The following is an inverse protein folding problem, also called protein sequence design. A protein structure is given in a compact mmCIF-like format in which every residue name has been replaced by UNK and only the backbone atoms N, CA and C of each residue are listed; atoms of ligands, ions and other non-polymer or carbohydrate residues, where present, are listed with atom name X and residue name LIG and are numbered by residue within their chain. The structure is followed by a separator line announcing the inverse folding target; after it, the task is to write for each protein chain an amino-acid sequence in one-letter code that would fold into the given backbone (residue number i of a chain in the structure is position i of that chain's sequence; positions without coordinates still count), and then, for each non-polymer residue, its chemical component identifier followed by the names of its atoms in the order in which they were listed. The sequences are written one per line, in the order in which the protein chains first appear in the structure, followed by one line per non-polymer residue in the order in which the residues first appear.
data_IF_945749114224
#
_entry.id   IF_945749114224
#
_cell.length_a   1.000
_cell.length_b   1.000
_cell.length_c   1.000
_cell.angle_alpha   90.00
_cell.angle_beta   90.00
_cell.angle_gamma   90.00
#
_symmetry.space_group_name_H-M   'P 1'
#
loop_
_entity.id
_entity.type
_entity.pdbx_description
1 polymer ?
#
# COMPACT_ATOMS: atom_id res chain seq x y z
N UNK A 1 16.11 17.42 3.00
CA UNK A 1 16.29 17.32 1.27
C UNK A 1 16.33 16.15 1.10
N UNK A 2 15.72 16.24 -0.37
CA UNK A 2 15.69 14.33 -0.90
C UNK A 2 16.22 14.80 -2.60
N UNK A 3 16.93 13.82 -3.25
CA UNK A 3 17.63 13.68 -4.89
C UNK A 3 16.92 12.67 -5.40
N UNK A 4 16.45 12.89 -6.26
CA UNK A 4 16.04 11.53 -7.18
C UNK A 4 16.99 11.35 -7.90
N UNK A 5 17.52 10.56 -8.30
CA UNK A 5 18.20 10.03 -9.69
C UNK A 5 18.07 9.24 -10.34
N UNK A 6 17.74 9.25 -11.27
CA UNK A 6 17.09 7.76 -12.36
C UNK A 6 18.41 7.36 -13.26
N UNK A 7 18.64 5.71 -13.01
CA UNK A 7 19.45 5.95 -14.53
C UNK A 7 19.13 4.42 -14.43
N UNK A 8 19.53 4.03 -15.99
CA UNK A 8 18.76 3.06 -16.45
C UNK A 8 20.15 1.88 -16.13
N UNK A 9 20.10 0.75 -16.69
CA UNK A 9 20.51 -1.02 -16.53
C UNK A 9 22.28 -0.68 -16.35
N UNK A 10 22.85 0.56 -17.20
CA UNK A 10 23.91 0.68 -17.75
C UNK A 10 24.38 1.92 -16.90
N UNK A 11 23.58 2.49 -15.84
CA UNK A 11 24.08 3.31 -14.41
C UNK A 11 24.07 5.11 -15.10
N UNK A 12 23.81 5.07 -16.75
CA UNK A 12 23.04 6.36 -17.55
C UNK A 12 22.44 6.86 -16.75
N UNK A 13 22.02 8.24 -17.20
CA UNK A 13 20.94 8.84 -16.25
C UNK A 13 19.84 8.37 -17.63
N UNK A 14 18.45 8.10 -16.88
CA UNK A 14 17.87 7.98 -17.64
C UNK A 14 16.59 8.78 -17.22
N UNK A 15 16.05 9.52 -18.46
CA UNK A 15 14.80 10.57 -18.57
C UNK A 15 13.47 9.89 -18.66
N UNK A 16 12.96 8.91 -18.87
CA UNK A 16 11.86 7.76 -19.19
C UNK A 16 12.63 6.67 -19.47
N UNK A 17 11.22 6.13 -18.51
CA UNK A 17 11.00 4.65 -18.11
C UNK A 17 10.76 3.68 -19.36
N UNK A 18 11.34 2.37 -19.43
CA UNK A 18 11.46 1.52 -20.30
C UNK A 18 9.91 0.54 -20.47
N UNK A 19 9.04 0.78 -20.97
CA UNK A 19 7.82 -0.20 -21.87
C UNK A 19 8.04 -1.31 -22.63
N UNK A 20 7.43 -2.20 -22.25
CA UNK A 20 7.28 -3.33 -22.92
C UNK A 20 6.51 -3.48 -24.15
N UNK A 21 7.19 -3.36 -25.51
CA UNK A 21 5.91 -3.53 -26.98
C UNK A 21 5.63 -4.76 -27.22
N UNK A 22 4.28 -4.52 -27.85
CA UNK A 22 3.41 -5.81 -28.26
C UNK A 22 4.81 -6.55 -28.70
N UNK A 23 5.86 -6.79 -29.47
CA UNK A 23 6.53 -7.51 -30.08
C UNK A 23 7.77 -8.02 -29.06
N UNK A 24 7.20 -7.66 -27.59
CA UNK A 24 8.21 -8.03 -26.53
C UNK A 24 9.52 -7.21 -26.32
N UNK A 25 9.89 -6.40 -27.20
CA UNK A 25 11.33 -5.60 -26.85
C UNK A 25 10.64 -4.47 -26.07
N UNK A 26 11.84 -4.04 -25.22
CA UNK A 26 11.95 -2.90 -24.21
C UNK A 26 12.35 -1.97 -25.28
N UNK A 27 11.03 -0.60 -25.08
CA UNK A 27 11.93 0.69 -25.50
C UNK A 27 11.90 2.29 -24.66
N UNK A 28 12.79 2.82 -24.49
CA UNK A 28 12.85 3.93 -23.13
C UNK A 28 12.37 5.13 -23.80
N UNK A 29 11.02 5.01 -24.61
CA UNK A 29 10.08 6.03 -24.75
C UNK A 29 9.01 6.01 -23.63
N UNK A 30 9.04 5.27 -22.77
CA UNK A 30 7.98 5.41 -21.61
C UNK A 30 8.21 6.61 -20.88
N UNK A 31 6.96 6.81 -19.59
CA UNK A 31 6.69 8.11 -19.12
C UNK A 31 8.11 8.63 -18.37
N UNK A 32 8.11 10.13 -18.31
CA UNK A 32 8.70 10.60 -17.58
C UNK A 32 9.34 9.77 -16.09
N UNK A 33 10.38 9.79 -15.59
CA UNK A 33 11.03 9.30 -14.50
C UNK A 33 11.20 10.25 -13.13
N UNK A 34 11.39 11.56 -14.05
CA UNK A 34 11.17 12.49 -12.69
C UNK A 34 10.45 13.16 -13.42
N UNK A 35 9.57 13.92 -12.18
CA UNK A 35 8.83 15.64 -12.85
C UNK A 35 9.38 16.65 -13.49
N UNK A 36 10.84 16.88 -13.50
CA UNK A 36 11.50 17.56 -14.38
C UNK A 36 11.62 17.08 -15.86
N UNK A 37 11.80 15.88 -15.67
CA UNK A 37 11.57 15.31 -16.90
C UNK A 37 13.42 14.91 -17.33
N UNK A 38 14.29 14.98 -16.74
CA UNK A 38 15.78 15.35 -16.63
C UNK A 38 16.52 14.25 -16.28
N UNK A 39 15.34 13.46 -15.66
CA UNK A 39 16.27 12.12 -14.43
C UNK A 39 17.09 12.23 -13.25
N UNK A 40 16.61 14.10 -12.94
CA UNK A 40 16.87 14.35 -11.75
C UNK A 40 15.73 15.49 -11.25
N UNK A 41 15.28 14.84 -9.61
CA UNK A 41 14.13 15.96 -9.04
C UNK A 41 14.87 15.91 -7.73
N UNK A 42 15.05 17.52 -7.27
CA UNK A 42 15.56 17.72 -6.52
C UNK A 42 14.16 18.25 -5.35
N UNK A 43 13.42 18.28 -4.23
CA UNK A 43 12.33 18.13 -3.42
C UNK A 43 12.71 18.57 -2.00
N UNK A 44 11.80 19.20 -1.14
CA UNK A 44 12.09 19.18 0.14
C UNK A 44 10.81 19.38 0.68
N UNK A 45 10.34 18.44 1.37
CA UNK A 45 9.17 18.15 2.18
C UNK A 45 8.92 18.67 3.71
N UNK A 46 8.10 19.34 4.21
CA UNK A 46 7.43 19.16 5.61
C UNK A 46 6.25 17.93 5.84
N UNK A 47 6.64 17.19 6.84
CA UNK A 47 6.06 15.95 6.58
C UNK A 47 5.29 15.80 8.19
N UNK A 48 3.65 16.01 8.53
CA UNK A 48 2.82 15.66 9.59
C UNK A 48 2.36 14.52 9.58
N UNK A 49 2.75 13.79 10.93
CA UNK A 49 1.84 12.45 11.30
C UNK A 49 1.08 12.58 12.28
N UNK A 50 -0.17 12.16 12.51
CA UNK A 50 -1.16 12.35 13.32
C UNK A 50 -1.65 10.92 13.52
N UNK A 51 -0.98 9.78 14.55
CA UNK A 51 -1.63 8.61 14.98
C UNK A 51 -2.48 8.61 16.48
N UNK A 52 -3.36 8.25 16.08
CA UNK A 52 -4.81 7.41 17.05
C UNK A 52 -4.98 6.48 17.43
N UNK A 53 -4.24 5.75 18.35
CA UNK A 53 -4.07 4.29 18.16
C UNK A 53 -4.55 3.67 19.81
N UNK A 54 -5.85 3.18 19.57
CA UNK A 54 -6.97 2.61 20.91
C UNK A 54 -6.97 1.02 20.76
N UNK A 55 -5.69 0.49 20.35
CA UNK A 55 -5.66 -0.88 20.38
C UNK A 55 -5.42 -1.44 21.90
N UNK A 56 -5.73 -2.72 21.85
CA UNK A 56 -5.83 -3.20 23.08
C UNK A 56 -5.44 -4.76 23.07
N UNK A 57 -5.01 -5.42 23.88
CA UNK A 57 -5.04 -7.14 23.55
C UNK A 57 -5.91 -7.74 24.44
N UNK A 58 -7.06 -8.25 23.91
CA UNK A 58 -8.39 -9.02 24.87
C UNK A 58 -7.66 -10.46 24.78
N UNK A 59 -7.80 -11.27 25.87
CA UNK A 59 -6.94 -12.55 25.47
C UNK A 59 -6.14 -13.42 24.53
N UNK A 60 -5.38 -11.84 24.26
CA UNK A 60 -3.76 -12.57 23.04
C UNK A 60 -4.60 -11.80 21.78
N UNK A 61 -6.17 -11.63 21.43
CA UNK A 61 -6.26 -10.63 20.45
C UNK A 61 -6.39 -9.33 20.57
N UNK A 62 -6.11 -9.03 19.09
CA UNK A 62 -5.60 -7.86 18.80
C UNK A 62 -7.24 -7.11 18.62
N UNK A 63 -7.87 -5.83 19.87
CA UNK A 63 -9.27 -5.21 19.48
C UNK A 63 -9.11 -3.73 19.47
N UNK A 64 -9.78 -3.09 19.05
CA UNK A 64 -9.77 -1.51 19.24
C UNK A 64 -9.99 -0.79 17.88
N UNK A 65 -8.95 0.15 17.51
CA UNK A 65 -8.58 1.04 16.19
C UNK A 65 -7.48 1.44 16.67
N UNK A 66 -7.15 1.58 15.00
CA UNK A 66 -5.69 2.19 14.79
C UNK A 66 -5.90 3.12 13.28
N UNK A 67 -5.81 4.26 13.89
CA UNK A 67 -5.96 5.53 12.67
C UNK A 67 -4.87 6.18 12.26
N UNK A 68 -3.92 6.61 11.15
CA UNK A 68 -2.88 7.59 10.62
C UNK A 68 -3.17 8.35 9.65
N UNK A 69 -3.09 9.46 9.99
CA UNK A 69 -3.36 10.54 8.98
C UNK A 69 -1.88 10.94 8.92
N UNK A 70 -1.69 11.21 7.81
CA UNK A 70 0.02 11.50 7.23
C UNK A 70 -0.47 12.73 6.08
N UNK A 71 0.66 13.83 6.22
CA UNK A 71 0.56 14.93 5.55
C UNK A 71 2.11 15.80 4.68
N UNK A 72 1.97 15.28 3.90
CA UNK A 72 3.38 15.75 3.16
C UNK A 72 2.96 17.27 2.28
N UNK A 73 3.51 18.30 2.47
CA UNK A 73 3.63 19.28 1.80
C UNK A 73 5.19 19.45 1.35
N UNK A 74 5.30 19.02 -0.61
CA UNK A 74 6.29 19.12 -1.32
C UNK A 74 6.37 19.97 -2.12
N UNK A 75 8.09 20.33 -2.17
CA UNK A 75 8.40 21.58 -2.81
C UNK A 75 9.28 21.17 -3.41
N UNK A 76 9.56 21.16 -5.14
CA UNK A 76 10.68 20.77 -5.88
C UNK A 76 11.35 22.36 -6.09
N UNK A 77 12.89 21.90 -6.07
CA UNK A 77 13.34 22.86 -6.20
C UNK A 77 14.57 22.65 -7.55
N UNK A 78 14.61 24.08 -8.65
CA UNK A 78 14.89 24.05 -9.81
C UNK A 78 13.65 24.23 -10.71
N UNK A 79 14.05 24.46 -11.90
CA UNK A 79 13.55 25.18 -12.93
C UNK A 79 11.82 24.92 -13.39
N UNK A 80 11.29 23.99 -12.55
CA UNK A 80 9.84 23.38 -12.45
C UNK A 80 9.45 23.74 -11.45
N UNK A 81 9.85 23.90 -10.32
CA UNK A 81 9.07 24.21 -8.90
C UNK A 81 7.80 23.59 -8.89
N UNK A 82 7.89 22.50 -8.64
CA UNK A 82 6.67 21.45 -8.24
C UNK A 82 6.29 21.47 -7.07
N UNK A 83 5.04 21.86 -7.25
CA UNK A 83 4.66 21.78 -5.94
C UNK A 83 3.45 21.51 -5.70
N UNK A 84 3.20 20.49 -4.45
CA UNK A 84 1.91 19.42 -4.01
C UNK A 84 1.90 19.24 -2.55
N UNK A 85 0.75 18.89 -2.21
CA UNK A 85 0.07 18.31 -1.16
C UNK A 85 -0.17 16.96 -0.83
N UNK A 86 0.43 16.35 -0.22
CA UNK A 86 0.24 14.32 -0.32
C UNK A 86 -0.35 14.43 1.07
N UNK A 87 -1.56 13.82 0.83
CA UNK A 87 -2.28 13.33 2.12
C UNK A 87 -2.83 11.26 2.40
N UNK A 88 -2.32 10.89 3.01
CA UNK A 88 -2.90 9.53 3.17
C UNK A 88 -3.54 9.39 4.76
N UNK A 89 -4.58 8.72 4.54
CA UNK A 89 -5.51 8.17 5.58
C UNK A 89 -5.36 6.49 5.72
N UNK A 90 -4.84 6.18 6.76
CA UNK A 90 -5.33 4.33 6.99
C UNK A 90 -5.67 4.24 8.39
N UNK A 91 -6.91 3.40 8.40
CA UNK A 91 -8.14 3.62 9.31
C UNK A 91 -8.03 1.58 9.24
N UNK A 92 -7.93 1.27 10.45
CA UNK A 92 -8.01 -0.10 10.92
C UNK A 92 -8.34 -0.24 11.96
N UNK A 93 -9.99 -1.52 12.44
CA UNK A 93 -10.82 -1.26 13.07
C UNK A 93 -10.76 -3.35 13.75
N UNK A 94 -10.13 -3.61 14.74
CA UNK A 94 -10.63 -5.14 15.37
C UNK A 94 -11.80 -4.91 15.83
N UNK A 95 -12.58 -5.80 15.35
CA UNK A 95 -14.43 -5.85 16.20
C UNK A 95 -13.98 -7.44 16.77
N UNK A 96 -13.47 -7.70 17.76
CA UNK A 96 -14.47 -8.90 18.48
C UNK A 96 -15.69 -9.24 18.59
N UNK A 97 -15.95 -10.28 17.69
CA UNK A 97 -17.22 -10.93 17.19
C UNK A 97 -18.04 -11.39 18.21
N UNK A 98 -17.27 -12.11 19.27
CA UNK A 98 -17.96 -12.48 20.49
C UNK A 98 -17.54 -11.76 22.02
N UNK A 99 -18.06 -11.02 22.74
CA UNK A 99 -17.79 -10.86 24.34
C UNK A 99 -17.51 -11.98 24.76
N UNK A 100 -15.94 -11.82 25.48
CA UNK A 100 -15.01 -12.72 25.96
C UNK A 100 -14.76 -11.89 27.40
N UNK A 101 -14.97 -12.80 28.76
CA UNK A 101 -14.24 -11.96 30.22
C UNK A 101 -12.77 -11.90 29.66
N UNK A 102 -12.81 -10.56 30.17
CA UNK A 102 -10.94 -10.49 30.49
C UNK A 102 -10.39 -11.49 31.11
N UNK A 103 -9.59 -12.16 31.01
CA UNK A 103 -8.58 -13.16 32.50
C UNK A 103 -7.93 -14.27 31.38
N UNK A 104 -7.40 -14.29 32.81
CA UNK A 104 -6.20 -15.22 32.44
C UNK A 104 -6.80 -16.73 32.25
N UNK A 105 -6.11 -17.75 30.80
CA UNK A 105 -7.13 -18.69 30.77
C UNK A 105 -8.51 -18.49 29.81
N UNK A 106 -9.25 -17.66 29.44
CA UNK A 106 -9.92 -17.28 29.11
C UNK A 106 -9.90 -17.12 27.41
N UNK A 107 -11.22 -17.72 26.71
CA UNK A 107 -10.65 -18.18 24.75
C UNK A 107 -10.28 -16.44 24.44
N UNK A 108 -9.46 -16.38 23.73
CA UNK A 108 -9.67 -15.47 22.51
C UNK A 108 -10.74 -15.51 22.11
N UNK A 109 -11.60 -14.18 21.82
CA UNK A 109 -12.48 -14.05 20.63
C UNK A 109 -12.13 -13.82 18.99
N UNK A 110 -13.30 -14.89 18.11
CA UNK A 110 -12.61 -14.34 17.45
C UNK A 110 -12.83 -12.90 16.49
N UNK A 111 -12.03 -12.19 16.05
CA UNK A 111 -12.10 -10.86 15.60
C UNK A 111 -12.19 -10.86 14.11
N UNK A 112 -13.01 -9.90 13.07
CA UNK A 112 -13.34 -9.07 11.95
C UNK A 112 -11.97 -7.78 12.38
N UNK A 113 -11.48 -7.64 11.04
CA UNK A 113 -10.20 -6.43 11.16
C UNK A 113 -10.69 -5.79 9.79
N UNK A 114 -11.65 -4.61 9.93
CA UNK A 114 -11.88 -4.32 8.72
C UNK A 114 -10.22 -3.10 8.67
N UNK A 115 -10.16 -3.13 7.53
CA UNK A 115 -8.79 -2.04 7.03
C UNK A 115 -9.08 -1.31 5.75
N UNK A 116 -8.82 -0.29 5.96
CA UNK A 116 -8.68 1.20 4.60
C UNK A 116 -7.66 1.74 4.75
N UNK A 117 -7.35 2.14 3.21
CA UNK A 117 -6.11 2.97 3.07
C UNK A 117 -6.75 3.92 1.84
N UNK A 118 -6.62 5.14 2.04
CA UNK A 118 -6.75 6.40 1.15
C UNK A 118 -5.65 6.83 1.26
N UNK A 119 -5.33 7.51 0.08
CA UNK A 119 -4.05 8.26 -0.64
C UNK A 119 -4.80 9.61 -1.57
N UNK A 120 -3.98 10.16 -1.21
CA UNK A 120 -4.44 11.54 -1.90
C UNK A 120 -3.28 13.00 -2.46
N UNK A 121 -3.73 13.26 -3.52
CA UNK A 121 -2.63 14.36 -3.85
C UNK A 121 -3.16 15.18 -4.54
N UNK A 122 -3.28 16.78 -4.48
CA UNK A 122 -3.16 18.14 -5.11
C UNK A 122 -1.87 18.50 -5.59
N UNK A 123 -1.92 18.78 -6.86
CA UNK A 123 -0.66 19.24 -7.34
C UNK A 123 0.26 18.98 -8.15
N UNK A 124 1.43 19.35 -8.30
CA UNK A 124 2.46 18.66 -9.06
C UNK A 124 2.98 17.28 -8.80
N UNK A 125 2.21 16.10 -8.61
CA UNK A 125 2.62 15.08 -7.68
C UNK A 125 3.60 14.35 -8.75
N UNK A 126 4.88 13.68 -8.23
CA UNK A 126 6.16 13.42 -9.08
C UNK A 126 5.55 11.74 -9.58
N UNK A 127 6.10 11.21 -10.43
CA UNK A 127 5.27 10.01 -10.85
C UNK A 127 6.51 8.90 -9.88
N UNK A 128 7.61 8.69 -9.18
CA UNK A 128 8.20 8.47 -7.99
C UNK A 128 7.21 8.22 -6.49
N UNK A 129 6.51 9.22 -6.45
CA UNK A 129 5.72 9.77 -5.25
C UNK A 129 4.32 8.62 -5.53
N UNK A 130 4.01 8.58 -6.45
CA UNK A 130 2.60 8.16 -6.81
C UNK A 130 2.21 6.53 -6.14
N UNK A 131 1.25 6.81 -5.49
CA UNK A 131 0.03 5.38 -4.76
C UNK A 131 0.06 4.46 -5.14
N UNK A 132 0.68 3.46 -4.74
CA UNK A 132 0.91 1.85 -5.01
C UNK A 132 -0.46 0.97 -4.37
N UNK A 133 -1.13 0.40 -5.31
CA UNK A 133 -1.95 -0.60 -5.16
C UNK A 133 -1.45 -2.12 -4.65
N UNK A 134 -2.27 -2.17 -3.73
CA UNK A 134 -2.43 -3.91 -3.65
C UNK A 134 -1.57 -3.99 -2.39
N UNK A 135 -1.99 -5.03 -1.75
CA UNK A 135 -2.21 -5.48 -0.43
C UNK A 135 -2.08 -4.78 0.64
N UNK A 136 -1.61 -4.46 1.37
CA UNK A 136 -1.57 -3.49 2.59
C UNK A 136 -2.12 -2.25 2.55
N UNK A 137 -2.26 -1.45 1.32
CA UNK A 137 -2.49 -0.27 0.74
C UNK A 137 -3.71 -0.18 -0.26
N UNK A 138 -5.11 -0.95 0.20
CA UNK A 138 -6.08 -1.31 -0.31
C UNK A 138 -7.16 -1.37 0.70
N UNK A 139 -8.20 -1.07 0.39
CA UNK A 139 -9.72 -1.80 1.31
C UNK A 139 -8.82 -3.25 1.46
N UNK A 140 -9.25 -3.58 3.09
CA UNK A 140 -9.00 -4.75 3.25
C UNK A 140 -10.75 -5.34 4.44
N UNK A 141 -10.88 -6.70 4.26
CA UNK A 141 -11.70 -7.32 5.71
C UNK A 141 -11.17 -8.66 5.67
N UNK A 142 -10.68 -8.55 7.22
CA UNK A 142 -9.87 -10.35 7.10
C UNK A 142 -10.63 -10.90 8.29
N UNK A 143 -11.37 -11.94 8.41
CA UNK A 143 -11.84 -13.12 9.63
C UNK A 143 -10.76 -13.69 10.33
N UNK A 144 -10.74 -13.47 11.93
CA UNK A 144 -9.55 -14.19 12.70
C UNK A 144 -10.06 -15.08 13.72
N UNK A 145 -9.94 -16.73 13.36
CA UNK A 145 -10.18 -18.06 14.32
C UNK A 145 -9.18 -18.31 15.39
N UNK A 146 -9.28 -18.08 16.80
CA UNK A 146 -8.30 -18.69 17.55
C UNK A 146 -8.96 -20.52 16.92
N UNK A 147 -7.45 -20.81 16.80
CA UNK A 147 -7.31 -22.29 17.15
C UNK A 147 -6.16 -22.86 17.86
N UNK A 148 -6.80 -23.10 19.22
CA UNK A 148 -5.46 -23.89 20.07
C UNK A 148 -4.66 -22.21 20.23
N UNK A 149 -3.31 -22.95 20.34
CA UNK A 149 -2.44 -21.30 19.85
C UNK A 149 -2.17 -20.46 18.83
N UNK A 150 -2.93 -20.61 18.01
CA UNK A 150 -2.87 -20.52 16.47
C UNK A 150 -4.08 -19.44 16.15
N UNK A 151 -4.29 -18.32 14.94
CA UNK A 151 -4.85 -18.32 14.50
C UNK A 151 -5.46 -18.32 13.01
N UNK A 152 -6.52 -19.10 13.06
CA UNK A 152 -6.76 -19.08 11.67
C UNK A 152 -7.24 -18.09 10.59
N UNK A 153 -7.56 -17.67 9.65
CA UNK A 153 -7.49 -16.35 8.57
C UNK A 153 -7.70 -16.58 7.64
N UNK A 154 -9.27 -16.03 7.15
CA UNK A 154 -9.17 -15.40 5.66
C UNK A 154 -9.74 -14.02 5.23
N UNK A 155 -8.97 -13.44 4.39
CA UNK A 155 -9.06 -12.58 3.80
C UNK A 155 -9.39 -11.99 2.34
N UNK A 156 -10.31 -11.06 1.83
CA UNK A 156 -10.31 -10.32 0.55
C UNK A 156 -10.04 -8.77 0.90
N UNK A 157 -9.41 -8.38 -0.41
CA UNK A 157 -8.83 -7.30 -0.43
C UNK A 157 -9.06 -6.61 -1.81
N UNK A 158 -9.11 -5.62 -1.62
CA UNK A 158 -9.36 -4.32 -3.11
C UNK A 158 -8.58 -3.37 -3.32
N UNK A 159 -8.46 -3.07 -4.37
CA UNK A 159 -7.62 -1.58 -4.69
C UNK A 159 -8.29 -1.23 -5.69
N UNK A 160 -8.21 0.32 -5.59
CA UNK A 160 -8.61 1.46 -6.93
C UNK A 160 -8.06 2.60 -6.85
N UNK A 161 -7.77 2.83 -8.23
CA UNK A 161 -7.37 4.22 -8.58
C UNK A 161 -8.16 5.66 -8.30
N UNK A 162 -9.42 5.20 -8.78
CA UNK A 162 -10.73 5.95 -9.09
C UNK A 162 -10.71 6.78 -10.26
N UNK A 163 -9.98 5.94 -10.97
CA UNK A 163 -9.61 7.04 -12.38
C UNK A 163 -8.32 7.86 -11.99
N UNK A 164 -7.88 8.35 -11.05
CA UNK A 164 -7.08 9.24 -10.99
C UNK A 164 -5.71 9.20 -11.40
N UNK A 165 -4.99 7.93 -12.22
CA UNK A 165 -3.95 7.57 -12.13
C UNK A 165 -3.22 8.13 -13.43
N UNK A 166 -4.72 8.74 -14.70
CA UNK A 166 -4.51 9.40 -15.60
C UNK A 166 -3.78 11.26 -15.45
N UNK A 167 -3.91 11.22 -14.24
CA UNK A 167 -3.41 12.49 -13.44
C UNK A 167 -1.73 12.82 -13.37
N UNK A 168 -1.71 11.53 -12.99
CA UNK A 168 0.06 11.33 -12.98
C UNK A 168 1.24 11.70 -14.09
N UNK A 169 1.82 12.15 -13.87
CA UNK A 169 2.84 13.12 -15.20
C UNK A 169 3.31 11.40 -16.21
N UNK A 170 2.70 11.73 -17.34
CA UNK A 170 2.74 10.60 -18.08
C UNK A 170 1.85 9.18 -18.13
N UNK A 171 0.92 9.45 -17.17
CA UNK A 171 -0.06 8.25 -17.68
C UNK A 171 0.84 6.89 -17.23
N UNK A 172 1.52 6.84 -16.23
CA UNK A 172 1.68 5.37 -15.79
C UNK A 172 1.15 4.10 -16.20
N UNK A 173 -0.43 4.60 -15.90
CA UNK A 173 -1.36 3.32 -15.50
C UNK A 173 -1.45 2.96 -17.44
N UNK A 174 -1.69 3.75 -18.63
CA UNK A 174 -1.82 3.77 -20.04
C UNK A 174 -0.01 3.31 -20.23
N UNK A 175 1.05 3.66 -20.31
CA UNK A 175 2.16 3.20 -20.54
C UNK A 175 2.63 2.15 -19.86
N UNK A 176 2.07 1.32 -19.02
CA UNK A 176 2.43 0.30 -18.45
C UNK A 176 1.28 -1.13 -18.44
N UNK A 177 0.38 -0.55 -18.75
CA UNK A 177 -0.89 -1.58 -19.19
C UNK A 177 -1.48 -1.99 -18.21
N UNK A 178 -1.33 -0.74 -17.28
CA UNK A 178 -2.09 -1.40 -15.63
C UNK A 178 -3.44 -1.43 -15.95
N UNK A 179 -4.23 -2.14 -15.05
CA UNK A 179 -6.11 -2.01 -14.80
C UNK A 179 -6.57 -1.06 -14.28
N UNK A 180 -5.76 -0.23 -13.00
CA UNK A 180 -6.25 0.84 -12.43
C UNK A 180 -6.66 0.20 -10.90
N UNK A 181 -7.40 -1.04 -11.02
CA UNK A 181 -7.93 -1.56 -10.04
C UNK A 181 -7.39 -3.15 -9.73
N UNK A 182 -7.87 -3.76 -8.92
CA UNK A 182 -7.52 -5.19 -8.22
C UNK A 182 -7.98 -5.43 -7.11
N UNK A 183 -8.25 -7.00 -7.19
CA UNK A 183 -8.73 -7.69 -5.95
C UNK A 183 -7.96 -8.49 -5.61
N UNK A 184 -7.69 -9.34 -4.56
CA UNK A 184 -7.08 -10.68 -3.64
C UNK A 184 -7.96 -11.12 -2.76
N UNK A 185 -7.97 -12.13 -2.72
CA UNK A 185 -8.32 -13.05 -1.16
C UNK A 185 -7.51 -13.92 -1.26
N UNK A 186 -7.88 -14.59 0.44
CA UNK A 186 -6.58 -15.94 0.50
C UNK A 186 -7.38 -16.16 2.50
N UNK A 187 -6.10 -16.93 2.54
CA UNK A 187 -6.68 -17.72 3.54
C UNK A 187 -5.34 -17.93 4.27
N UNK A 188 -4.97 -18.27 5.11
CA UNK A 188 -3.56 -17.77 6.25
C UNK A 188 -3.82 -18.57 7.88
N UNK A 189 -2.74 -18.51 8.29
CA UNK A 189 -2.75 -19.12 9.57
C UNK A 189 -1.66 -18.50 10.00
N UNK A 190 -1.39 -17.80 11.82
CA UNK A 190 -0.69 -16.78 12.54
C UNK A 190 -0.05 -17.48 13.73
N UNK A 191 0.99 -18.14 14.13
CA UNK A 191 1.61 -18.42 15.07
C UNK A 191 2.69 -17.52 15.63
N UNK A 192 2.01 -16.98 16.87
CA UNK A 192 2.55 -16.06 17.22
C UNK A 192 2.92 -14.89 16.36
N UNK A 193 4.10 -14.18 16.00
CA UNK A 193 4.24 -13.10 15.11
C UNK A 193 4.20 -13.55 14.15
N UNK A 194 4.31 -15.33 13.66
CA UNK A 194 4.41 -15.48 12.16
C UNK A 194 3.01 -15.64 11.90
N UNK A 195 3.10 -15.23 10.28
CA UNK A 195 1.90 -15.32 9.41
C UNK A 195 2.46 -16.01 8.19
N UNK A 196 1.61 -17.01 7.66
CA UNK A 196 1.83 -17.72 6.59
C UNK A 196 0.90 -17.60 5.76
N UNK A 197 0.54 -17.63 4.75
CA UNK A 197 -0.82 -16.97 3.64
C UNK A 197 -0.74 -17.47 2.10
N UNK A 198 -2.05 -17.78 1.64
CA UNK A 198 -1.74 -18.21 0.23
C UNK A 198 -3.14 -17.07 -0.41
N UNK A 199 -2.85 -16.21 -0.71
CA UNK A 199 -3.60 -14.99 -1.64
C UNK A 199 -3.99 -15.62 -3.45
N UNK A 200 -4.63 -15.21 -3.91
CA UNK A 200 -5.21 -15.60 -5.19
C UNK A 200 -5.38 -13.93 -5.58
N UNK A 201 -4.73 -13.95 -6.81
CA UNK A 201 -4.87 -12.42 -7.40
C UNK A 201 -5.86 -12.78 -8.20
N UNK A 202 -7.52 -12.00 -8.42
CA UNK A 202 -8.50 -11.82 -9.44
C UNK A 202 -7.55 -11.51 -11.10
N UNK A 203 -7.00 -10.39 -11.09
CA UNK A 203 -6.23 -10.21 -12.01
C UNK A 203 -5.32 -11.13 -13.03
N UNK A 204 -4.51 -11.64 -12.10
CA UNK A 204 -3.84 -12.98 -13.12
C UNK A 204 -4.35 -14.23 -13.22
N UNK A 205 -4.90 -14.40 -12.18
CA UNK A 205 -5.45 -16.07 -11.85
C UNK A 205 -4.26 -16.77 -10.91
N UNK A 206 -3.25 -16.39 -10.34
CA UNK A 206 -2.19 -16.61 -9.86
C UNK A 206 -2.17 -17.13 -8.37
N UNK A 207 -1.81 -17.61 -7.97
CA UNK A 207 -1.60 -17.99 -6.38
C UNK A 207 -0.28 -17.99 -6.21
N UNK A 208 0.12 -17.07 -4.91
CA UNK A 208 0.98 -17.21 -4.41
C UNK A 208 1.13 -17.38 -2.67
N UNK A 209 2.28 -17.57 -2.48
CA UNK A 209 2.26 -17.95 -0.93
C UNK A 209 3.32 -17.21 -0.16
N UNK A 210 3.07 -16.18 0.97
CA UNK A 210 3.68 -15.76 1.57
C UNK A 210 3.99 -15.67 2.85
N UNK A 211 4.96 -15.40 3.65
CA UNK A 211 5.40 -16.18 4.93
C UNK A 211 6.06 -14.12 5.37
N UNK A 212 5.38 -13.97 6.72
CA UNK A 212 5.18 -12.38 7.63
C UNK A 212 5.77 -12.55 8.66
N UNK A 213 6.32 -11.84 9.09
CA UNK A 213 6.39 -11.23 10.54
C UNK A 213 5.72 -10.27 10.73
N UNK A 214 5.06 -10.03 11.87
CA UNK A 214 4.22 -8.93 12.86
C UNK A 214 2.52 -8.83 12.25
N UNK A 215 2.11 -8.36 12.70
CA UNK A 215 0.52 -7.80 12.41
C UNK A 215 0.84 -7.50 10.87
N UNK A 216 -0.25 -7.45 9.69
CA UNK A 216 -0.63 -7.17 8.57
C UNK A 216 -1.13 -5.43 8.64
N UNK A 217 -1.96 -4.98 9.83
CA UNK A 217 -2.43 -3.75 9.46
C UNK A 217 -1.72 -2.70 10.66
#
# INVERSE_FOLDING_TARGET
MEEIITRDEHGRLSRNGQKKMLNGNVCANGPPTTLSGTGKDRMAFLQANLTRDNTRSLNGALVGERNVFQFDQGLGIGSKFPFFNRHKLTMTKFFPLRQVEEGKGNPAPPVLVLHGLYGGCVGDLPNHEAFTLGGPHSLAAEIRIPVKNAYTYAFAEHGNDLGSSVSVQGNPTKAYMRKGHGSSYGVGVKFGQVRAEYAVDHNSRRGSFFVHVGDRF
#
